data_IF_797369856060
#
_entry.id   IF_797369856060
#
_cell.length_a   1.000
_cell.length_b   1.000
_cell.length_c   1.000
_cell.angle_alpha   90.00
_cell.angle_beta   90.00
_cell.angle_gamma   90.00
#
_symmetry.space_group_name_H-M   'P 1'
#
loop_
_entity.id
_entity.type
_entity.pdbx_description
1 polymer ?
#
# COMPACT_ATOMS: atom_id res chain seq x y z
N UNK A 1 -14.25 -3.43 5.71
CA UNK A 1 -12.83 -3.15 5.76
C UNK A 1 -12.66 -2.12 4.28
N UNK A 2 -11.57 -1.26 4.83
CA UNK A 2 -11.55 -0.73 3.45
C UNK A 2 -9.81 -1.98 3.09
N UNK A 3 -10.43 -2.87 1.80
CA UNK A 3 -9.72 -3.55 0.93
C UNK A 3 -8.88 -2.65 -0.14
N UNK A 4 -9.02 -1.56 -0.32
CA UNK A 4 -7.92 -0.64 -0.74
C UNK A 4 -7.38 0.08 -0.16
N UNK A 5 -6.28 0.33 -0.74
CA UNK A 5 -4.85 1.41 -0.37
C UNK A 5 -5.20 2.30 -1.15
N UNK A 6 -4.79 3.57 -1.07
CA UNK A 6 -4.82 4.65 -1.99
C UNK A 6 -3.34 5.76 -1.95
N UNK A 7 -2.63 5.34 -2.69
CA UNK A 7 -1.05 6.24 -2.77
C UNK A 7 -1.32 7.54 -3.67
N UNK A 8 -0.90 8.72 -2.44
CA UNK A 8 -1.06 9.64 -3.36
C UNK A 8 0.49 10.67 -2.84
N UNK A 9 0.51 11.06 -4.28
CA UNK A 9 1.84 11.80 -4.47
C UNK A 9 2.60 13.04 -5.11
N UNK A 10 3.37 13.63 -4.67
CA UNK A 10 3.29 14.91 -5.37
C UNK A 10 3.37 14.57 -7.36
N UNK A 11 2.27 15.77 -7.24
CA UNK A 11 1.96 16.38 -8.76
C UNK A 11 2.97 16.89 -9.47
N UNK A 12 3.29 16.51 -10.71
CA UNK A 12 4.05 17.73 -11.71
C UNK A 12 3.28 18.50 -12.43
N UNK A 13 4.17 18.74 -13.41
CA UNK A 13 3.61 19.65 -14.34
C UNK A 13 2.58 19.26 -15.15
N UNK A 14 1.46 19.95 -16.34
CA UNK A 14 0.78 19.17 -17.11
C UNK A 14 1.09 18.63 -17.60
N UNK A 15 0.88 17.50 -17.95
CA UNK A 15 1.11 16.28 -19.19
C UNK A 15 2.20 15.31 -18.65
N UNK A 16 2.70 15.61 -17.59
CA UNK A 16 3.32 14.62 -17.14
C UNK A 16 2.93 13.50 -16.75
N UNK A 17 3.60 12.08 -16.87
CA UNK A 17 2.80 10.92 -16.60
C UNK A 17 4.39 10.64 -15.09
N UNK A 18 3.76 9.34 -14.49
CA UNK A 18 4.50 8.99 -13.76
C UNK A 18 4.96 7.22 -13.50
N UNK A 19 6.21 6.96 -13.12
CA UNK A 19 6.45 5.81 -12.85
C UNK A 19 6.22 5.45 -11.43
N UNK A 20 5.31 4.56 -11.22
CA UNK A 20 5.01 4.36 -9.73
C UNK A 20 5.49 2.91 -9.32
N UNK A 21 6.14 2.45 -8.59
CA UNK A 21 6.71 0.74 -8.20
C UNK A 21 6.35 0.80 -6.72
N UNK A 22 5.64 0.06 -6.52
CA UNK A 22 5.49 -1.10 -5.27
C UNK A 22 6.13 -2.26 -4.66
N UNK A 23 6.80 -2.26 -3.54
CA UNK A 23 7.79 -3.48 -3.57
C UNK A 23 7.43 -4.44 -2.32
N UNK A 24 7.94 -5.44 -1.82
CA UNK A 24 7.91 -5.82 -0.47
C UNK A 24 9.00 -5.75 0.15
N UNK A 25 10.25 -5.04 -0.63
CA UNK A 25 11.86 -5.09 -0.04
C UNK A 25 11.96 -3.53 -0.32
N UNK A 26 13.07 -3.00 0.16
CA UNK A 26 13.33 -1.82 -0.15
C UNK A 26 14.33 -1.25 -1.60
N UNK A 27 15.08 -2.62 -1.92
CA UNK A 27 15.76 -2.80 -3.11
C UNK A 27 14.38 -2.80 -4.26
N UNK A 28 13.42 -2.67 -4.05
CA UNK A 28 12.27 -3.01 -5.73
C UNK A 28 12.73 -4.07 -6.27
N UNK A 29 13.09 -5.10 -5.77
CA UNK A 29 13.52 -6.58 -6.38
C UNK A 29 12.05 -7.73 -6.64
N UNK A 30 11.53 -7.43 -5.06
CA UNK A 30 10.30 -7.75 -5.58
C UNK A 30 8.77 -7.25 -5.37
N UNK A 31 8.48 -6.79 -6.63
CA UNK A 31 8.00 -6.45 -7.01
C UNK A 31 6.87 -6.71 -6.60
N UNK A 32 5.25 -5.39 -6.19
CA UNK A 32 4.28 -5.71 -6.15
C UNK A 32 3.45 -5.16 -7.07
N UNK A 33 3.71 -3.79 -8.04
CA UNK A 33 4.06 -3.25 -8.90
C UNK A 33 4.43 -2.54 -9.33
N UNK A 34 4.12 -2.16 -10.94
CA UNK A 34 5.18 -1.47 -11.44
C UNK A 34 4.68 -0.75 -12.49
N UNK A 35 4.03 0.49 -12.94
CA UNK A 35 2.80 1.02 -13.92
C UNK A 35 3.37 2.79 -14.19
N UNK A 36 2.50 2.91 -15.09
CA UNK A 36 2.99 4.14 -15.70
C UNK A 36 1.50 4.94 -15.58
N UNK A 37 0.89 6.32 -14.71
CA UNK A 37 0.04 6.25 -14.50
C UNK A 37 -0.01 7.72 -15.23
N UNK A 38 -1.08 8.18 -15.73
CA UNK A 38 -1.38 9.72 -16.00
C UNK A 38 -1.96 10.87 -14.64
N UNK A 39 -2.04 9.96 -13.85
CA UNK A 39 -2.57 11.04 -12.57
C UNK A 39 -1.49 10.90 -11.47
N UNK A 40 -1.26 11.59 -10.65
CA UNK A 40 -0.57 11.11 -9.24
C UNK A 40 -1.04 10.64 -7.80
N UNK A 41 -1.68 9.47 -8.52
CA UNK A 41 -2.69 8.83 -7.81
C UNK A 41 -3.00 7.32 -8.43
N UNK A 42 -2.74 6.51 -7.49
CA UNK A 42 -3.17 4.98 -7.70
C UNK A 42 -3.58 4.02 -6.36
N UNK A 43 -5.10 3.73 -6.61
CA UNK A 43 -5.61 2.44 -5.55
C UNK A 43 -5.58 1.03 -5.85
N UNK A 44 -4.98 0.47 -5.44
CA UNK A 44 -4.73 -0.90 -4.83
C UNK A 44 -5.16 -1.74 -3.50
N UNK A 45 -5.65 -3.02 -4.54
CA UNK A 45 -5.85 -4.03 -3.36
C UNK A 45 -4.68 -3.93 -2.34
N UNK A 46 -5.10 -3.62 -1.30
CA UNK A 46 -4.40 -4.18 0.14
C UNK A 46 -3.52 -5.94 -0.12
N UNK A 47 -2.31 -5.19 -0.49
CA UNK A 47 -1.52 -6.92 -0.58
C UNK A 47 -1.46 -7.62 0.66
N UNK A 48 -1.39 -8.99 0.26
CA UNK A 48 -1.63 -9.97 0.88
C UNK A 48 -0.28 -10.51 1.69
N UNK A 49 -0.30 -10.32 3.16
CA UNK A 49 0.70 -10.94 3.62
C UNK A 49 2.04 -10.09 3.72
N UNK A 50 2.91 -9.60 4.93
CA UNK A 50 3.75 -9.19 5.27
C UNK A 50 2.79 -7.36 5.82
N UNK A 51 3.87 -6.75 6.95
CA UNK A 51 3.18 -5.27 7.21
C UNK A 51 3.92 -4.50 7.08
N UNK A 52 5.07 -4.67 5.98
CA UNK A 52 6.01 -3.19 5.67
C UNK A 52 5.96 -3.25 3.86
N UNK A 53 6.13 -2.56 3.31
CA UNK A 53 6.08 -2.06 2.03
C UNK A 53 7.02 -0.98 1.67
N UNK A 54 7.80 -1.35 0.28
CA UNK A 54 8.02 -0.12 0.07
C UNK A 54 7.76 0.70 -1.34
N UNK A 55 7.64 1.85 -1.46
CA UNK A 55 6.77 2.67 -3.16
C UNK A 55 8.17 3.48 -3.28
N UNK A 56 8.03 4.15 -4.55
CA UNK A 56 8.89 4.78 -5.30
C UNK A 56 8.12 5.39 -6.77
N UNK A 57 8.28 6.56 -6.82
CA UNK A 57 7.92 7.06 -8.14
C UNK A 57 9.05 8.04 -8.96
N UNK A 58 8.89 7.82 -10.26
CA UNK A 58 9.69 8.97 -11.49
C UNK A 58 8.93 9.56 -12.13
N UNK A 59 8.91 10.71 -11.80
CA UNK A 59 8.06 11.83 -13.15
C UNK A 59 8.78 11.63 -14.55
N UNK A 60 7.66 11.46 -15.25
CA UNK A 60 7.71 11.26 -16.83
C UNK A 60 7.35 12.78 -17.64
N UNK A 61 8.57 13.37 -18.40
CA UNK A 61 8.32 14.84 -18.36
C UNK A 61 7.23 14.19 -19.91
N UNK A 62 6.69 15.32 -20.54
CA UNK A 62 5.93 15.37 -21.79
C UNK A 62 6.72 14.83 -23.23
N UNK A 63 8.37 14.76 -22.66
CA UNK A 63 8.92 14.46 -24.14
C UNK A 63 9.32 12.46 -23.48
N UNK A 64 8.61 12.26 -23.04
CA UNK A 64 8.86 10.80 -22.85
C UNK A 64 10.41 10.18 -22.07
N UNK A 65 10.86 11.76 -20.98
CA UNK A 65 11.99 11.53 -20.32
C UNK A 65 11.85 11.20 -19.20
N UNK A 66 12.30 9.90 -18.95
CA UNK A 66 11.82 9.43 -17.24
C UNK A 66 12.83 9.90 -15.83
N UNK A 67 12.63 11.28 -15.34
CA UNK A 67 13.37 11.10 -14.39
C UNK A 67 14.18 10.40 -13.27
N UNK A 68 14.78 10.89 -12.38
CA UNK A 68 14.97 9.91 -11.15
C UNK A 68 14.40 9.57 -10.55
N UNK A 69 13.87 8.38 -9.40
CA UNK A 69 13.13 7.67 -8.86
C UNK A 69 13.31 8.57 -7.44
N UNK A 70 12.23 8.91 -6.88
CA UNK A 70 12.02 9.69 -5.17
C UNK A 70 13.05 8.84 -4.68
N UNK A 71 12.90 9.57 -3.46
CA UNK A 71 13.44 8.72 -1.91
C UNK A 71 12.42 7.51 -1.67
N UNK A 72 13.07 6.38 -1.43
CA UNK A 72 12.20 5.01 -1.12
C UNK A 72 11.21 5.95 0.13
N UNK A 73 9.95 5.71 0.04
CA UNK A 73 8.68 5.81 1.30
C UNK A 73 8.87 4.11 1.68
N UNK A 74 8.44 4.41 3.31
CA UNK A 74 8.12 2.63 3.79
C UNK A 74 6.78 2.88 4.31
N UNK A 75 5.73 2.04 4.08
CA UNK A 75 4.46 1.81 4.31
C UNK A 75 4.41 0.80 4.91
N UNK A 76 4.11 1.43 6.36
CA UNK A 76 3.54 0.24 7.75
C UNK A 76 1.98 0.18 7.27
N UNK A 77 1.59 -0.95 6.84
CA UNK A 77 0.44 -1.39 7.03
C UNK A 77 -0.03 -2.68 8.12
N UNK A 78 -0.67 -2.02 9.39
CA UNK A 78 -1.11 -3.24 10.27
C UNK A 78 -2.09 -3.97 10.33
N UNK A 79 -1.50 -5.32 10.50
CA UNK A 79 -2.42 -6.56 10.38
C UNK A 79 -3.80 -6.17 11.02
N UNK A 80 -4.72 -5.86 10.64
CA UNK A 80 -6.22 -6.09 11.43
C UNK A 80 -6.24 -7.07 12.28
N UNK A 81 -5.70 -7.59 13.19
CA UNK A 81 -6.34 -8.56 13.97
C UNK A 81 -7.57 -8.91 14.53
N UNK A 82 -8.31 -9.11 13.61
CA UNK A 82 -10.07 -9.08 13.72
C UNK A 82 -10.13 -10.70 14.78
N UNK A 83 -9.50 -11.02 16.20
CA UNK A 83 -10.34 -11.16 17.27
C UNK A 83 -11.26 -11.04 17.81
N UNK A 84 -12.39 -10.56 17.69
CA UNK A 84 -13.14 -10.73 18.64
C UNK A 84 -14.17 -11.86 18.81
N UNK A 85 -14.09 -13.14 18.17
CA UNK A 85 -14.33 -14.13 18.59
C UNK A 85 -14.04 -14.95 19.87
N UNK A 86 -12.98 -14.98 20.70
CA UNK A 86 -12.78 -15.23 21.70
C UNK A 86 -13.41 -14.77 22.73
N UNK A 87 -13.86 -13.85 22.72
CA UNK A 87 -14.48 -13.20 24.01
C UNK A 87 -15.78 -13.72 24.65
N UNK A 88 -16.89 -13.81 23.09
CA UNK A 88 -17.78 -14.63 23.44
C UNK A 88 -18.02 -15.92 24.15
N UNK A 89 -17.15 -17.18 24.28
CA UNK A 89 -17.17 -18.08 24.48
C UNK A 89 -16.78 -18.05 25.94
N UNK A 90 -16.11 -17.14 26.70
CA UNK A 90 -16.01 -17.56 28.06
C UNK A 90 -16.90 -17.02 28.77
N UNK A 91 -18.16 -16.30 28.46
CA UNK A 91 -19.68 -15.55 28.74
C UNK A 91 -20.78 -16.72 28.98
N UNK A 92 -20.49 -17.71 28.63
CA UNK A 92 -21.73 -19.12 28.52
C UNK A 92 -21.32 -20.33 29.72
N UNK A 93 -19.94 -20.15 30.06
CA UNK A 93 -19.85 -21.28 31.28
C UNK A 93 -19.96 -20.98 32.45
N UNK A 94 -20.44 -19.71 33.02
CA UNK A 94 -20.36 -19.79 34.46
C UNK A 94 -22.32 -19.17 34.85
N UNK A 95 -23.01 -19.02 33.78
CA UNK A 95 -24.39 -19.43 34.34
C UNK A 95 -25.25 -20.90 35.00
N UNK A 96 -24.35 -21.66 34.98
CA UNK A 96 -25.32 -22.74 35.03
C UNK A 96 -24.36 -23.41 36.46
N UNK A 97 -23.83 -22.80 37.34
CA UNK A 97 -23.66 -22.69 38.67
C UNK A 97 -23.98 -22.06 39.79
N UNK A 98 -24.85 -21.10 39.36
CA UNK A 98 -25.35 -20.58 40.80
C UNK A 98 -27.08 -20.10 40.67
#
# INVERSE_FOLDING_TARGET
GEEQLTFRFAAGLPGETYHFQLARDQTFTDLLEDQILTEPEISLAKPVGGNTYYMRYAMIGPDQVEGPFSSVQRIYLPIDDYQPMVIFSTLIGLLLLL
#
